data_IF_614300367306
#
_entry.id   IF_614300367306
#
_cell.length_a   1.000
_cell.length_b   1.000
_cell.length_c   1.000
_cell.angle_alpha   90.00
_cell.angle_beta   90.00
_cell.angle_gamma   90.00
#
_symmetry.space_group_name_H-M   'P 1'
#
loop_
_entity.id
_entity.type
_entity.pdbx_description
1 polymer ?
#
# COMPACT_ATOMS: atom_id res chain seq x y z
N UNK A 1 -81.67 -38.48 -56.73
CA UNK A 1 -81.90 -37.76 -55.90
C UNK A 1 -82.91 -38.03 -54.35
N UNK A 2 -82.16 -38.21 -53.65
CA UNK A 2 -82.76 -39.27 -52.70
C UNK A 2 -83.07 -37.65 -51.40
N UNK A 3 -83.96 -37.84 -50.16
CA UNK A 3 -84.13 -36.69 -49.35
C UNK A 3 -82.91 -36.48 -48.16
N UNK A 4 -82.46 -36.40 -48.09
CA UNK A 4 -81.32 -35.60 -46.97
C UNK A 4 -82.63 -35.32 -45.34
N UNK A 5 -82.13 -36.89 -44.76
CA UNK A 5 -82.85 -36.68 -43.31
C UNK A 5 -82.39 -35.51 -42.75
N UNK A 6 -83.46 -34.61 -42.21
CA UNK A 6 -83.42 -33.59 -41.05
C UNK A 6 -82.90 -34.22 -39.72
N UNK A 7 -81.40 -33.93 -38.81
CA UNK A 7 -81.57 -34.38 -38.37
C UNK A 7 -81.84 -33.69 -36.82
N UNK A 8 -82.70 -34.01 -36.07
CA UNK A 8 -83.65 -32.99 -35.12
C UNK A 8 -82.65 -32.89 -33.96
N UNK A 9 -82.40 -31.70 -34.03
CA UNK A 9 -81.85 -30.81 -32.72
C UNK A 9 -82.51 -31.47 -30.99
N UNK A 10 -81.71 -32.25 -30.63
CA UNK A 10 -81.92 -32.80 -29.14
C UNK A 10 -82.10 -31.43 -28.22
N UNK A 11 -82.70 -31.21 -27.68
CA UNK A 11 -82.28 -30.01 -26.36
C UNK A 11 -81.34 -30.51 -25.37
N UNK A 12 -79.97 -29.40 -26.28
CA UNK A 12 -78.88 -29.63 -25.22
C UNK A 12 -79.46 -29.35 -24.32
N UNK A 13 -78.47 -29.66 -22.81
CA UNK A 13 -78.97 -28.57 -21.57
C UNK A 13 -77.94 -27.39 -22.02
N UNK A 14 -78.87 -26.23 -21.48
CA UNK A 14 -78.06 -25.10 -21.38
C UNK A 14 -77.12 -25.32 -20.51
N UNK A 15 -75.79 -24.43 -20.41
CA UNK A 15 -74.57 -24.84 -19.67
C UNK A 15 -75.09 -23.50 -19.26
N UNK A 16 -75.08 -23.75 -17.62
CA UNK A 16 -75.18 -23.40 -16.25
C UNK A 16 -73.94 -21.90 -16.15
N UNK A 17 -74.06 -20.79 -17.07
CA UNK A 17 -73.06 -19.98 -16.63
C UNK A 17 -73.06 -19.74 -15.10
N UNK A 18 -72.04 -19.65 -14.72
CA UNK A 18 -71.88 -19.12 -13.05
C UNK A 18 -72.32 -17.55 -12.81
N UNK A 19 -73.24 -17.77 -12.17
CA UNK A 19 -74.17 -16.57 -11.78
C UNK A 19 -73.40 -15.88 -10.62
N UNK A 20 -72.64 -14.96 -10.97
CA UNK A 20 -71.61 -14.27 -9.67
C UNK A 20 -70.51 -13.44 -10.43
N UNK A 21 -70.23 -11.83 -10.24
CA UNK A 21 -69.54 -10.93 -11.65
C UNK A 21 -68.29 -11.67 -11.11
N UNK A 22 -67.83 -12.02 -9.84
CA UNK A 22 -66.15 -11.78 -9.22
C UNK A 22 -65.67 -12.61 -9.54
N UNK A 23 -66.71 -14.22 -9.83
CA UNK A 23 -66.14 -15.78 -10.10
C UNK A 23 -65.79 -15.37 -11.72
N UNK A 24 -66.47 -14.66 -12.19
CA UNK A 24 -66.14 -15.09 -13.98
C UNK A 24 -65.07 -14.02 -14.14
N UNK A 25 -65.27 -12.76 -13.41
CA UNK A 25 -63.19 -12.02 -14.33
C UNK A 25 -62.35 -12.75 -13.56
N UNK A 26 -62.29 -13.45 -12.38
CA UNK A 26 -60.60 -14.67 -12.04
C UNK A 26 -60.71 -15.24 -13.23
N UNK A 27 -61.49 -16.43 -13.65
CA UNK A 27 -61.87 -17.16 -14.84
C UNK A 27 -61.01 -16.59 -15.77
N UNK A 28 -61.73 -15.36 -16.32
CA UNK A 28 -61.25 -14.55 -17.75
C UNK A 28 -59.90 -14.05 -17.24
N UNK A 29 -59.57 -13.47 -16.00
CA UNK A 29 -58.12 -12.82 -16.32
C UNK A 29 -57.07 -14.56 -16.28
N UNK A 30 -57.21 -15.54 -15.96
CA UNK A 30 -56.33 -16.91 -15.89
C UNK A 30 -56.29 -17.07 -17.45
N UNK A 31 -57.37 -16.98 -18.07
CA UNK A 31 -57.66 -17.26 -19.55
C UNK A 31 -56.83 -16.69 -20.38
N UNK A 32 -56.43 -15.12 -19.92
CA UNK A 32 -56.10 -14.23 -20.78
C UNK A 32 -55.21 -13.99 -20.05
N UNK A 33 -54.06 -15.08 -19.31
CA UNK A 33 -52.53 -15.47 -18.74
C UNK A 33 -52.45 -16.39 -19.92
N UNK A 34 -53.70 -17.76 -19.71
CA UNK A 34 -53.27 -18.99 -20.54
C UNK A 34 -53.07 -18.31 -22.43
N UNK A 35 -53.94 -17.59 -22.85
CA UNK A 35 -53.05 -16.87 -24.15
C UNK A 35 -52.51 -16.38 -24.38
N UNK A 36 -52.00 -15.37 -23.39
CA UNK A 36 -50.91 -14.27 -23.55
C UNK A 36 -49.78 -15.36 -23.41
N UNK A 37 -49.49 -16.38 -23.09
CA UNK A 37 -48.50 -17.58 -23.15
C UNK A 37 -48.68 -18.05 -24.13
N UNK A 38 -49.85 -18.99 -25.10
CA UNK A 38 -49.70 -19.69 -25.84
C UNK A 38 -49.64 -18.31 -27.43
N UNK A 39 -49.82 -17.08 -27.07
CA UNK A 39 -49.46 -16.35 -28.38
C UNK A 39 -47.81 -16.25 -28.60
N UNK A 40 -46.34 -16.60 -27.58
CA UNK A 40 -45.07 -16.80 -27.09
C UNK A 40 -44.91 -17.73 -27.69
N UNK A 41 -45.80 -19.15 -28.23
CA UNK A 41 -45.19 -20.29 -28.27
C UNK A 41 -45.27 -20.16 -30.01
N UNK A 42 -43.32 -19.65 -29.82
CA UNK A 42 -43.07 -19.86 -31.25
C UNK A 42 -42.89 -21.37 -32.12
N UNK A 43 -42.78 -22.54 -31.61
CA UNK A 43 -42.45 -24.05 -32.08
C UNK A 43 -44.01 -24.21 -32.80
N UNK A 44 -45.49 -23.45 -32.60
CA UNK A 44 -46.39 -23.87 -33.35
C UNK A 44 -46.74 -22.79 -34.61
N UNK A 45 -47.37 -23.21 -35.61
CA UNK A 45 -47.43 -22.14 -36.49
C UNK A 45 -48.69 -20.94 -36.21
N UNK A 46 -48.79 -19.55 -36.79
CA UNK A 46 -49.12 -18.39 -36.15
C UNK A 46 -50.51 -18.95 -36.06
N UNK A 47 -51.23 -19.77 -37.07
CA UNK A 47 -52.69 -19.98 -37.67
C UNK A 47 -53.06 -20.72 -36.13
N UNK A 48 -52.31 -21.69 -36.07
CA UNK A 48 -52.66 -22.71 -34.87
C UNK A 48 -52.68 -21.68 -33.30
N UNK A 49 -51.84 -20.58 -33.10
CA UNK A 49 -51.87 -19.69 -32.52
C UNK A 49 -52.54 -18.93 -32.01
N UNK A 50 -53.37 -18.63 -32.69
CA UNK A 50 -54.57 -17.87 -32.96
C UNK A 50 -55.76 -18.47 -33.02
N UNK A 51 -56.00 -19.35 -33.26
CA UNK A 51 -56.88 -20.29 -33.63
C UNK A 51 -57.12 -20.86 -31.95
N UNK A 52 -56.01 -21.53 -31.04
CA UNK A 52 -56.17 -21.84 -29.67
C UNK A 52 -56.19 -20.62 -28.78
N UNK A 53 -55.57 -19.28 -28.76
CA UNK A 53 -56.29 -18.35 -28.05
C UNK A 53 -57.34 -18.21 -28.41
N UNK A 54 -58.53 -18.38 -29.49
CA UNK A 54 -59.39 -17.90 -29.33
C UNK A 54 -60.48 -19.16 -29.02
N UNK A 55 -59.64 -20.18 -28.75
CA UNK A 55 -60.32 -21.68 -28.27
C UNK A 55 -60.66 -21.59 -26.22
N UNK A 56 -59.61 -20.99 -26.03
CA UNK A 56 -59.01 -20.80 -24.72
C UNK A 56 -60.49 -20.50 -23.58
N UNK A 57 -61.05 -19.49 -24.02
CA UNK A 57 -62.30 -18.86 -23.46
C UNK A 57 -63.53 -19.88 -23.20
N UNK A 58 -64.20 -20.66 -24.25
CA UNK A 58 -64.79 -21.58 -24.62
C UNK A 58 -64.04 -22.96 -23.79
N UNK A 59 -63.18 -23.17 -23.67
CA UNK A 59 -62.41 -24.47 -23.45
C UNK A 59 -62.29 -24.73 -22.25
N UNK A 60 -61.93 -23.52 -21.60
CA UNK A 60 -61.22 -23.09 -20.05
C UNK A 60 -62.04 -22.44 -19.15
N UNK A 61 -63.38 -21.75 -19.53
CA UNK A 61 -63.97 -20.75 -19.15
C UNK A 61 -65.19 -21.78 -18.23
N UNK A 62 -64.93 -22.55 -18.47
CA UNK A 62 -66.45 -23.91 -18.44
C UNK A 62 -66.22 -24.87 -16.93
N UNK A 63 -66.92 -24.96 -16.48
CA UNK A 63 -66.21 -26.51 -15.38
C UNK A 63 -65.69 -27.64 -15.90
N UNK A 64 -65.13 -27.94 -14.96
CA UNK A 64 -64.98 -29.22 -15.86
C UNK A 64 -65.47 -30.13 -16.00
N UNK A 65 -66.88 -30.16 -15.02
CA UNK A 65 -67.97 -31.80 -15.29
C UNK A 65 -68.95 -30.95 -15.69
N UNK A 66 -68.68 -29.98 -16.59
CA UNK A 66 -69.83 -29.15 -17.51
C UNK A 66 -69.49 -29.33 -18.51
N UNK A 67 -68.10 -29.42 -19.33
CA UNK A 67 -67.50 -29.32 -20.58
C UNK A 67 -68.21 -30.52 -21.14
N UNK A 68 -68.23 -30.33 -22.74
CA UNK A 68 -68.76 -31.18 -23.57
C UNK A 68 -67.34 -31.77 -24.09
N UNK A 69 -67.63 -33.04 -24.86
CA UNK A 69 -66.27 -33.44 -25.45
C UNK A 69 -65.19 -32.80 -25.96
N UNK A 70 -66.11 -32.18 -27.16
CA UNK A 70 -65.08 -30.78 -27.38
C UNK A 70 -64.43 -30.12 -27.05
N UNK A 71 -65.19 -29.38 -25.83
CA UNK A 71 -64.31 -28.36 -24.77
C UNK A 71 -63.29 -29.58 -24.13
N UNK A 72 -63.66 -30.56 -23.54
CA UNK A 72 -62.48 -31.74 -22.90
C UNK A 72 -61.22 -31.53 -24.04
N UNK A 73 -61.68 -31.86 -25.15
CA UNK A 73 -60.23 -32.24 -26.12
C UNK A 73 -59.49 -31.46 -26.29
N UNK A 74 -60.23 -30.18 -26.26
CA UNK A 74 -59.61 -28.58 -26.55
C UNK A 74 -58.81 -28.39 -25.41
N UNK A 75 -59.12 -28.51 -23.99
CA UNK A 75 -58.77 -28.14 -22.69
C UNK A 75 -56.94 -29.26 -22.58
N UNK A 76 -57.66 -30.27 -22.80
CA UNK A 76 -56.15 -30.92 -23.18
C UNK A 76 -55.68 -30.86 -24.18
N UNK A 77 -55.65 -30.36 -25.26
CA UNK A 77 -54.94 -29.89 -26.13
C UNK A 77 -53.66 -28.73 -25.61
N UNK A 78 -54.74 -27.54 -24.90
CA UNK A 78 -54.02 -26.14 -24.31
C UNK A 78 -52.91 -26.78 -23.59
N UNK A 79 -53.53 -27.63 -22.40
CA UNK A 79 -52.74 -28.64 -21.18
C UNK A 79 -51.26 -29.06 -22.41
N UNK A 80 -51.52 -30.09 -22.92
CA UNK A 80 -50.25 -30.50 -24.19
C UNK A 80 -49.36 -28.83 -24.71
N UNK A 81 -49.98 -27.85 -24.80
CA UNK A 81 -49.16 -27.62 -25.46
C UNK A 81 -48.01 -26.26 -24.82
N UNK A 82 -49.13 -26.23 -23.31
CA UNK A 82 -48.57 -25.74 -22.10
C UNK A 82 -47.23 -26.32 -21.52
N UNK A 83 -47.29 -27.64 -21.69
CA UNK A 83 -46.20 -28.77 -21.14
C UNK A 83 -45.07 -28.94 -22.12
N UNK A 84 -45.39 -28.92 -23.70
CA UNK A 84 -44.20 -28.94 -24.60
C UNK A 84 -43.71 -27.24 -24.62
N UNK A 85 -44.16 -26.66 -24.26
CA UNK A 85 -43.36 -25.22 -23.61
C UNK A 85 -42.49 -25.15 -22.80
N UNK A 86 -43.10 -25.53 -21.68
CA UNK A 86 -42.51 -25.98 -20.45
C UNK A 86 -41.22 -27.42 -20.78
N UNK A 87 -41.24 -28.28 -21.59
CA UNK A 87 -40.22 -28.75 -22.22
C UNK A 87 -39.33 -28.39 -22.70
N UNK A 88 -40.10 -27.31 -23.90
CA UNK A 88 -39.03 -27.16 -24.80
C UNK A 88 -37.85 -25.67 -24.33
N UNK A 89 -38.49 -25.11 -22.84
CA UNK A 89 -37.57 -24.26 -22.29
C UNK A 89 -36.45 -24.67 -21.64
N UNK A 90 -37.13 -25.97 -20.57
CA UNK A 90 -36.00 -27.51 -19.95
C UNK A 90 -34.77 -27.15 -21.13
N UNK A 91 -35.34 -28.06 -22.19
CA UNK A 91 -34.35 -28.25 -22.93
C UNK A 91 -33.49 -27.10 -23.14
N UNK A 92 -33.71 -26.16 -23.83
CA UNK A 92 -32.97 -24.85 -23.97
C UNK A 92 -32.32 -24.53 -23.22
N UNK A 93 -32.54 -24.55 -22.14
CA UNK A 93 -31.82 -24.13 -20.38
C UNK A 93 -30.78 -25.12 -20.43
N UNK A 94 -30.97 -26.01 -20.75
CA UNK A 94 -29.94 -27.69 -20.44
C UNK A 94 -28.74 -27.26 -21.60
N UNK A 95 -29.35 -27.17 -22.92
CA UNK A 95 -28.76 -26.90 -23.70
C UNK A 95 -27.46 -25.65 -23.64
N UNK A 96 -27.99 -24.45 -23.46
CA UNK A 96 -27.42 -23.33 -22.93
C UNK A 96 -26.71 -23.39 -21.80
N UNK A 97 -26.59 -23.72 -20.62
CA UNK A 97 -26.26 -24.87 -19.93
C UNK A 97 -24.86 -25.60 -20.24
N UNK A 98 -25.02 -26.41 -21.34
CA UNK A 98 -24.35 -27.67 -21.77
C UNK A 98 -22.90 -26.47 -22.93
N UNK A 99 -23.26 -25.51 -23.31
CA UNK A 99 -22.52 -24.88 -24.00
C UNK A 99 -21.80 -24.10 -23.07
N UNK A 100 -22.26 -23.18 -22.15
CA UNK A 100 -21.58 -22.48 -21.27
C UNK A 100 -20.67 -23.23 -20.17
N UNK A 101 -20.91 -24.75 -20.27
CA UNK A 101 -20.06 -25.39 -19.10
C UNK A 101 -18.75 -25.08 -19.24
N UNK A 102 -18.13 -25.46 -20.61
CA UNK A 102 -16.54 -25.04 -21.20
C UNK A 102 -15.81 -23.88 -20.29
N UNK A 103 -16.80 -22.79 -21.12
CA UNK A 103 -16.48 -21.26 -20.48
C UNK A 103 -16.29 -20.74 -19.27
N UNK A 104 -17.63 -21.79 -18.73
CA UNK A 104 -17.39 -21.73 -17.13
C UNK A 104 -16.09 -21.97 -16.07
N UNK A 105 -15.94 -22.98 -16.66
CA UNK A 105 -15.26 -23.83 -15.92
C UNK A 105 -13.30 -23.35 -16.55
N UNK A 106 -13.19 -22.76 -17.40
CA UNK A 106 -12.12 -21.88 -18.09
C UNK A 106 -11.94 -20.47 -17.51
N UNK A 107 -12.84 -19.98 -17.64
CA UNK A 107 -13.37 -18.68 -16.31
C UNK A 107 -12.71 -18.74 -14.98
N UNK A 108 -13.53 -19.59 -14.18
CA UNK A 108 -13.15 -20.30 -13.00
C UNK A 108 -11.31 -20.64 -12.32
N UNK A 109 -10.90 -21.50 -13.54
CA UNK A 109 -9.10 -21.63 -13.57
C UNK A 109 -8.64 -20.44 -13.64
N UNK A 110 -9.09 -19.61 -14.42
CA UNK A 110 -8.37 -17.97 -14.81
C UNK A 110 -8.78 -17.20 -13.17
N UNK A 111 -9.68 -16.98 -12.67
CA UNK A 111 -9.95 -16.16 -11.54
C UNK A 111 -9.43 -17.01 -10.47
N UNK A 112 -8.85 -18.14 -10.07
CA UNK A 112 -8.35 -18.56 -9.28
C UNK A 112 -7.00 -18.23 -9.44
N UNK A 113 -6.49 -18.62 -10.44
CA UNK A 113 -5.42 -18.11 -10.98
C UNK A 113 -4.46 -16.54 -10.49
N UNK A 114 -5.78 -15.90 -11.00
CA UNK A 114 -5.22 -13.83 -10.97
C UNK A 114 -5.57 -13.84 -8.97
N UNK A 115 -6.29 -14.76 -8.67
CA UNK A 115 -6.44 -14.44 -6.85
C UNK A 115 -4.80 -14.78 -6.07
N UNK A 116 -4.72 -16.46 -7.10
CA UNK A 116 -3.32 -16.81 -6.26
C UNK A 116 -2.68 -16.01 -6.82
N UNK A 117 -2.06 -14.97 -7.84
CA UNK A 117 -1.01 -13.60 -8.41
C UNK A 117 -1.03 -12.80 -7.31
N UNK A 118 -2.61 -12.33 -6.97
CA UNK A 118 -2.69 -11.56 -6.26
C UNK A 118 -2.13 -11.54 -4.56
N UNK A 119 -2.68 -12.92 -3.95
CA UNK A 119 -2.12 -13.60 -2.66
C UNK A 119 -0.42 -13.32 -2.71
N UNK A 120 0.07 -14.09 -4.14
CA UNK A 120 1.79 -13.75 -3.91
C UNK A 120 1.97 -12.32 -3.76
N UNK A 121 1.49 -11.21 -4.80
CA UNK A 121 1.89 -9.84 -4.72
C UNK A 121 1.42 -9.31 -3.37
N UNK A 122 0.33 -9.42 -2.77
CA UNK A 122 0.44 -9.22 -1.56
C UNK A 122 1.47 -9.30 -0.25
N UNK A 123 2.09 -10.68 -0.40
CA UNK A 123 3.26 -11.14 0.43
C UNK A 123 4.74 -10.31 0.08
N UNK A 124 4.41 -9.61 -1.37
CA UNK A 124 6.02 -8.93 -1.76
C UNK A 124 5.71 -7.63 -1.33
N UNK A 125 4.43 -7.29 -1.39
CA UNK A 125 4.19 -5.49 -0.61
C UNK A 125 4.63 -6.00 1.05
N UNK A 126 3.76 -6.76 1.54
CA UNK A 126 4.81 -6.63 2.89
C UNK A 126 6.09 -7.17 3.37
N UNK A 127 7.03 -7.71 2.28
CA UNK A 127 8.62 -7.89 2.42
C UNK A 127 8.92 -6.76 2.19
N UNK A 128 8.04 -6.02 1.38
CA UNK A 128 9.07 -4.74 0.95
C UNK A 128 8.74 -3.51 1.90
N UNK A 129 7.71 -3.41 2.29
CA UNK A 129 7.15 -2.54 3.41
C UNK A 129 8.07 -3.11 4.85
N UNK A 130 8.25 -3.89 4.56
CA UNK A 130 8.92 -4.42 6.09
C UNK A 130 10.77 -4.20 6.17
N UNK A 131 11.25 -4.25 4.96
CA UNK A 131 12.15 -3.90 4.64
C UNK A 131 12.55 -2.67 4.81
N UNK A 132 11.78 -1.56 3.89
CA UNK A 132 11.72 0.24 4.09
C UNK A 132 11.48 0.19 5.69
N UNK A 133 10.86 -0.30 6.39
CA UNK A 133 10.92 0.04 8.14
C UNK A 133 12.23 -0.23 8.32
N UNK A 134 12.74 -1.56 8.75
CA UNK A 134 14.07 -1.68 8.68
C UNK A 134 14.97 -0.58 8.01
N UNK A 135 15.28 -0.16 6.61
CA UNK A 135 15.82 0.73 6.18
C UNK A 135 16.09 2.19 7.31
N UNK A 136 14.58 2.73 7.31
CA UNK A 136 14.19 4.05 8.04
C UNK A 136 14.98 4.00 9.02
N UNK A 137 14.77 3.09 10.13
CA UNK A 137 15.20 2.83 11.09
C UNK A 137 16.88 2.66 11.29
N UNK A 138 17.16 2.29 10.29
CA UNK A 138 19.13 2.24 10.10
C UNK A 138 19.40 4.23 9.75
N UNK A 139 18.57 4.44 9.08
CA UNK A 139 19.04 5.78 8.77
C UNK A 139 18.82 7.23 9.93
N UNK A 140 18.00 6.61 10.56
CA UNK A 140 17.68 7.47 11.90
C UNK A 140 18.56 7.44 12.75
N UNK A 141 18.88 5.73 12.81
CA UNK A 141 19.99 5.22 13.86
C UNK A 141 21.65 5.95 12.88
N UNK A 142 21.90 6.00 12.29
CA UNK A 142 22.98 6.56 11.19
C UNK A 142 23.06 7.67 11.69
N UNK A 143 21.81 8.87 11.46
CA UNK A 143 21.89 10.17 11.66
C UNK A 143 21.95 10.43 13.07
N UNK A 144 21.27 9.73 14.15
CA UNK A 144 21.77 10.02 15.46
C UNK A 144 23.78 9.95 16.08
N UNK A 145 24.09 8.59 15.27
CA UNK A 145 25.50 8.60 15.69
C UNK A 145 26.23 9.76 14.89
N UNK A 146 26.19 10.04 13.48
CA UNK A 146 26.47 11.05 12.43
C UNK A 146 26.38 12.81 13.34
N UNK A 147 25.36 12.88 14.10
CA UNK A 147 25.48 14.36 14.79
C UNK A 147 26.20 13.96 15.76
N UNK A 148 26.20 13.04 16.78
CA UNK A 148 26.88 13.08 17.98
C UNK A 148 28.28 12.71 18.01
N UNK A 149 28.96 12.26 16.72
CA UNK A 149 30.73 12.39 16.18
C UNK A 149 30.42 13.66 16.20
N UNK A 150 29.63 14.04 15.23
CA UNK A 150 30.07 15.45 14.71
C UNK A 150 30.33 16.42 16.16
N UNK A 151 29.29 16.54 17.16
CA UNK A 151 29.54 17.45 18.20
C UNK A 151 30.98 16.98 18.89
N UNK A 152 31.55 15.69 19.17
CA UNK A 152 32.42 15.16 19.32
C UNK A 152 33.79 15.13 18.93
N UNK A 153 33.87 15.87 17.30
CA UNK A 153 34.88 16.46 16.80
C UNK A 153 34.96 18.10 16.88
N UNK A 154 33.78 18.68 17.27
CA UNK A 154 34.05 19.95 17.21
C UNK A 154 34.63 20.25 19.20
N UNK A 155 33.76 19.66 19.73
CA UNK A 155 34.67 19.51 21.17
C UNK A 155 36.47 19.03 20.98
N UNK A 156 36.42 18.22 20.52
CA UNK A 156 37.76 18.20 20.43
C UNK A 156 38.42 19.20 19.60
N UNK A 157 38.43 20.13 18.56
CA UNK A 157 39.00 20.60 17.45
C UNK A 157 39.04 22.04 18.66
N UNK A 158 38.16 22.03 20.00
CA UNK A 158 37.82 23.06 20.33
C UNK A 158 39.47 23.37 21.08
N UNK A 159 39.18 21.87 22.01
CA UNK A 159 40.19 21.25 23.05
C UNK A 159 41.49 21.65 22.50
N UNK A 160 41.50 21.21 20.98
CA UNK A 160 42.76 21.63 20.45
C UNK A 160 43.41 23.05 20.20
N UNK A 161 42.40 23.70 20.14
CA UNK A 161 42.24 25.19 19.74
C UNK A 161 43.24 25.86 20.88
N UNK A 162 42.68 25.05 21.93
CA UNK A 162 42.89 26.21 23.56
C UNK A 162 44.21 26.19 23.71
N UNK A 163 44.87 24.53 23.63
CA UNK A 163 46.00 24.34 23.53
C UNK A 163 47.00 24.52 22.63
N UNK A 164 46.57 25.01 21.35
CA UNK A 164 47.89 25.95 20.59
C UNK A 164 47.59 27.08 21.09
N UNK A 165 46.48 27.89 21.52
CA UNK A 165 46.43 29.35 22.05
C UNK A 165 47.53 29.59 23.22
N UNK A 166 47.34 29.03 24.22
CA UNK A 166 48.29 28.65 24.94
C UNK A 166 49.95 28.46 25.00
N UNK A 167 49.96 27.77 23.91
CA UNK A 167 51.54 27.45 23.59
C UNK A 167 51.79 28.98 22.41
N UNK A 168 50.97 29.43 21.68
CA UNK A 168 51.26 30.46 21.22
C UNK A 168 51.19 31.72 22.17
N UNK A 169 50.43 32.15 23.20
CA UNK A 169 50.26 33.04 23.92
C UNK A 169 51.91 32.98 24.55
N UNK A 170 52.26 31.83 25.41
CA UNK A 170 53.27 31.25 26.15
C UNK A 170 54.69 31.95 25.15
N UNK A 171 54.89 31.81 23.80
CA UNK A 171 55.99 31.84 22.71
C UNK A 171 55.72 33.69 22.64
N UNK A 172 54.71 34.16 22.27
CA UNK A 172 54.77 35.89 22.39
C UNK A 172 55.35 36.38 23.80
N UNK A 173 55.02 35.84 25.06
CA UNK A 173 55.19 36.15 26.51
C UNK A 173 56.84 36.31 26.38
N UNK A 174 57.18 35.09 26.05
CA UNK A 174 58.88 34.68 25.99
C UNK A 174 59.62 35.97 24.77
N UNK A 175 59.36 35.79 23.61
CA UNK A 175 59.75 36.45 22.86
C UNK A 175 59.50 38.51 23.22
N UNK A 176 58.62 38.93 23.55
CA UNK A 176 58.72 40.17 24.64
C UNK A 176 59.44 40.52 25.92
N UNK A 177 59.79 39.02 26.65
CA UNK A 177 60.33 39.29 27.72
C UNK A 177 62.44 39.19 27.36
N UNK A 178 62.51 38.59 26.10
CA UNK A 178 63.67 38.31 25.38
C UNK A 178 63.96 39.68 25.28
N UNK A 179 62.85 40.53 24.37
CA UNK A 179 62.75 42.05 23.72
C UNK A 179 63.21 43.47 24.69
N UNK A 180 62.50 42.95 25.70
CA UNK A 180 62.88 43.97 26.97
C UNK A 180 64.41 43.46 27.66
N UNK A 181 64.41 42.42 27.76
CA UNK A 181 65.65 42.16 28.42
C UNK A 181 67.01 42.46 27.45
N UNK A 182 66.85 42.68 26.51
CA UNK A 182 67.60 42.92 25.27
C UNK A 182 68.34 44.64 25.29
N UNK A 183 66.81 44.70 25.67
CA UNK A 183 66.97 46.43 25.82
C UNK A 183 67.46 46.92 27.02
N UNK A 184 66.99 46.64 28.13
CA UNK A 184 67.66 46.50 29.22
C UNK A 184 69.09 46.42 29.31
N UNK A 185 69.91 45.55 28.70
CA UNK A 185 70.75 45.30 28.65
C UNK A 185 72.08 45.74 27.83
N UNK A 186 71.42 46.19 26.65
CA UNK A 186 72.04 46.35 25.28
C UNK A 186 72.75 47.95 25.90
N UNK A 187 74.07 48.14 25.52
CA UNK A 187 74.46 49.52 24.85
C UNK A 187 73.91 50.18 23.27
N UNK A 188 73.32 49.36 22.47
CA UNK A 188 72.69 49.63 21.47
C UNK A 188 72.07 50.86 21.54
N UNK A 189 72.17 52.40 20.77
CA UNK A 189 72.12 53.59 20.93
C UNK A 189 70.79 53.91 20.66
N UNK A 190 69.89 52.98 19.71
CA UNK A 190 68.74 53.39 19.10
C UNK A 190 67.41 52.06 19.10
N UNK A 191 67.42 51.24 20.30
CA UNK A 191 66.69 50.38 20.71
C UNK A 191 65.87 51.22 21.47
N UNK A 192 64.57 51.65 21.22
CA UNK A 192 63.34 52.42 21.90
C UNK A 192 62.22 50.94 21.40
N UNK A 193 61.64 50.92 23.02
CA UNK A 193 60.65 49.35 22.98
C UNK A 193 59.08 50.55 22.59
N UNK A 194 58.31 50.18 21.67
CA UNK A 194 56.99 50.84 21.71
C UNK A 194 55.69 50.83 22.68
N UNK A 195 55.21 51.98 22.76
CA UNK A 195 54.68 52.01 24.57
C UNK A 195 54.13 50.99 24.20
N UNK A 196 53.02 50.50 23.74
CA UNK A 196 52.02 49.31 23.72
C UNK A 196 52.83 47.76 24.43
N UNK A 197 53.98 47.66 23.96
CA UNK A 197 54.81 46.46 24.14
C UNK A 197 55.72 46.91 25.54
N UNK A 198 55.80 48.43 26.13
CA UNK A 198 56.24 48.63 27.34
C UNK A 198 54.83 48.43 28.00
N UNK A 199 54.29 48.64 27.96
CA UNK A 199 52.60 48.19 28.76
C UNK A 199 52.53 46.99 29.36
N UNK A 200 52.82 45.79 27.92
CA UNK A 200 52.57 44.69 27.68
C UNK A 200 53.62 44.00 28.88
N UNK A 201 54.92 44.57 28.67
CA UNK A 201 55.90 43.59 29.53
C UNK A 201 55.87 44.42 31.28
N UNK A 202 55.02 45.90 31.12
CA UNK A 202 55.06 46.29 32.31
C UNK A 202 53.75 45.44 33.50
N UNK A 203 52.45 44.91 32.83
CA UNK A 203 51.52 43.90 32.66
C UNK A 203 52.46 42.37 33.04
N UNK A 204 53.59 41.96 32.27
CA UNK A 204 54.24 40.88 33.14
C UNK A 204 55.21 41.28 34.04
N UNK A 205 55.63 42.36 34.76
CA UNK A 205 55.98 42.94 35.71
C UNK A 205 55.17 42.73 36.79
N UNK A 206 53.83 42.98 36.75
CA UNK A 206 53.11 42.91 37.62
C UNK A 206 52.79 41.63 37.80
N UNK A 207 52.42 40.80 37.03
CA UNK A 207 52.29 39.55 37.51
C UNK A 207 53.24 38.54 37.92
N UNK A 208 54.76 39.07 38.24
CA UNK A 208 55.77 38.48 38.65
C UNK A 208 55.71 39.11 40.32
N UNK A 209 55.03 39.63 40.59
CA UNK A 209 55.42 41.02 41.96
C UNK A 209 55.95 41.76 41.95
N UNK A 210 56.60 42.13 41.10
CA UNK A 210 57.19 43.40 41.13
C UNK A 210 56.89 44.20 41.94
N UNK A 211 57.56 45.43 42.90
CA UNK A 211 57.57 46.65 43.39
C UNK A 211 56.85 47.50 42.65
N UNK A 212 55.87 48.62 42.80
CA UNK A 212 55.37 49.86 42.07
C UNK A 212 56.12 50.57 41.46
N UNK A 213 57.28 51.05 42.71
CA UNK A 213 58.37 51.50 42.28
C UNK A 213 58.97 50.90 41.22
N UNK A 214 59.19 49.72 40.75
CA UNK A 214 59.90 49.50 39.39
C UNK A 214 59.01 49.05 38.42
N UNK A 215 58.27 49.07 38.61
CA UNK A 215 57.41 48.79 37.65
C UNK A 215 56.62 50.47 37.16
N UNK A 216 56.73 51.33 37.67
CA UNK A 216 56.58 52.53 37.08
C UNK A 216 58.11 53.44 36.84
N UNK A 217 59.10 52.69 37.14
CA UNK A 217 60.21 53.18 36.33
C UNK A 217 60.43 52.96 34.89
N UNK A 218 60.03 51.13 34.62
CA UNK A 218 60.47 50.36 33.62
C UNK A 218 60.09 51.38 32.36
N UNK A 219 59.07 52.32 31.98
CA UNK A 219 58.96 53.07 30.59
C UNK A 219 60.05 53.95 30.69
N UNK A 220 60.65 55.08 32.03
CA UNK A 220 61.69 55.12 31.60
C UNK A 220 63.01 54.51 31.12
N UNK A 221 63.31 53.65 31.70
CA UNK A 221 64.51 52.66 31.70
C UNK A 221 64.40 52.16 30.41
N UNK A 222 63.15 51.62 29.48
CA UNK A 222 63.33 50.95 28.23
C UNK A 222 62.88 52.54 27.37
N UNK A 223 62.93 53.62 27.50
CA UNK A 223 62.59 54.49 26.69
C UNK A 223 64.25 55.13 26.24
N UNK A 224 65.18 55.22 27.25
CA UNK A 224 66.60 55.51 27.57
C UNK A 224 67.80 54.90 26.88
N UNK A 225 68.54 55.04 26.47
CA UNK A 225 70.01 54.56 26.27
C UNK A 225 70.73 54.00 27.44
N UNK A 226 71.37 52.79 27.76
CA UNK A 226 71.90 52.80 29.15
C UNK A 226 72.59 53.48 29.27
N UNK A 227 73.55 54.18 28.76
CA UNK A 227 74.56 55.32 28.95
C UNK A 227 73.96 56.72 29.75
N UNK A 228 72.43 56.88 29.26
CA UNK A 228 72.27 58.27 29.82
C UNK A 228 70.91 57.82 31.24
N UNK A 229 71.02 56.44 31.24
CA UNK A 229 70.26 56.31 32.86
C UNK A 229 70.84 56.26 33.87
N UNK A 230 69.98 57.28 35.18
CA UNK A 230 70.45 57.38 36.44
C UNK A 230 71.36 56.37 36.98
N UNK A 231 71.81 56.67 38.20
CA UNK A 231 72.11 55.56 39.03
C UNK A 231 70.68 54.60 39.69
N UNK A 232 69.76 54.97 39.92
CA UNK A 232 68.25 54.56 40.02
C UNK A 232 67.69 53.59 39.11
N UNK A 233 67.75 54.36 38.04
CA UNK A 233 67.06 53.38 36.57
C UNK A 233 68.24 52.65 36.56
N UNK A 234 69.49 52.56 36.30
CA UNK A 234 70.17 51.07 36.39
C UNK A 234 70.57 50.18 37.41
N UNK A 235 70.20 50.85 38.20
CA UNK A 235 69.55 49.50 39.34
C UNK A 235 68.62 48.74 39.54
N UNK A 236 67.28 49.50 39.32
CA UNK A 236 66.17 49.03 38.55
C UNK A 236 66.19 48.03 37.37
N UNK A 237 67.04 48.71 36.24
CA UNK A 237 67.01 47.72 35.50
C UNK A 237 67.69 46.48 35.67
N UNK A 238 68.95 46.44 36.41
CA UNK A 238 69.47 45.46 36.74
C UNK A 238 68.05 44.21 37.43
N UNK A 239 67.03 44.70 38.59
CA UNK A 239 66.67 44.16 39.09
C UNK A 239 65.52 43.17 38.57
N UNK A 240 65.14 44.16 37.30
CA UNK A 240 64.03 43.95 36.48
C UNK A 240 64.46 43.06 35.88
N UNK A 241 65.76 42.82 34.84
CA UNK A 241 66.85 42.26 33.52
C UNK A 241 66.56 41.00 34.46
N UNK A 242 66.93 40.80 35.43
CA UNK A 242 67.50 39.62 36.55
C UNK A 242 65.78 38.59 36.55
N UNK A 243 64.59 39.49 36.79
CA UNK A 243 63.58 38.96 37.24
C UNK A 243 62.33 38.34 35.74
N UNK A 244 62.90 38.80 35.05
CA UNK A 244 62.75 38.96 33.43
C UNK A 244 63.70 37.69 33.14
N UNK A 245 64.64 37.37 33.31
CA UNK A 245 65.29 36.32 32.73
C UNK A 245 64.92 35.25 33.75
N UNK A 246 64.51 35.14 34.84
CA UNK A 246 64.12 34.21 35.59
C UNK A 246 63.14 33.08 35.33
N UNK A 247 62.59 34.69 34.67
CA UNK A 247 60.81 34.40 33.67
C UNK A 247 60.82 33.31 32.71
N UNK A 248 61.72 33.95 32.05
CA UNK A 248 62.00 33.61 30.43
C UNK A 248 62.31 32.26 30.56
N UNK A 249 63.45 31.48 31.68
CA UNK A 249 63.88 30.47 31.97
C UNK A 249 62.49 29.35 32.22
N UNK A 250 61.55 30.07 33.27
CA UNK A 250 60.87 29.14 33.42
C UNK A 250 59.71 28.79 32.65
N UNK A 251 59.30 30.05 31.61
CA UNK A 251 58.60 29.83 30.89
C UNK A 251 58.93 28.94 29.53
N UNK A 252 60.52 28.69 29.41
CA UNK A 252 61.17 27.95 28.39
C UNK A 252 60.95 26.51 28.99
N UNK A 253 61.23 26.49 30.08
CA UNK A 253 60.81 25.37 30.69
C UNK A 253 59.59 24.41 30.34
N UNK A 254 58.58 25.69 30.64
CA UNK A 254 57.21 25.18 30.75
C UNK A 254 56.96 24.96 28.98
N UNK A 255 56.81 25.68 28.06
CA UNK A 255 56.98 25.53 27.08
C UNK A 255 57.36 24.07 25.97
N UNK A 256 58.87 23.84 26.62
CA UNK A 256 59.38 22.75 26.17
C UNK A 256 59.50 21.80 27.13
N UNK A 257 58.19 21.85 28.05
CA UNK A 257 58.50 20.48 28.98
C UNK A 257 57.65 19.51 28.01
N UNK A 258 57.88 18.27 28.64
CA UNK A 258 57.24 16.89 27.98
C UNK A 258 55.68 17.10 28.34
N UNK A 259 55.15 17.48 29.46
CA UNK A 259 53.98 17.80 29.74
C UNK A 259 53.11 18.81 28.58
N UNK A 260 53.09 19.94 28.41
CA UNK A 260 53.19 20.97 27.11
C UNK A 260 53.30 20.25 25.57
N UNK A 261 54.14 19.62 25.38
CA UNK A 261 54.50 18.97 24.07
C UNK A 261 53.15 18.27 24.27
N UNK A 262 53.34 16.88 25.20
CA UNK A 262 52.37 15.76 24.89
C UNK A 262 51.09 16.18 25.04
N UNK A 263 50.84 17.19 25.81
CA UNK A 263 49.43 17.90 26.43
C UNK A 263 48.66 17.87 24.87
N UNK A 264 49.28 19.15 23.74
CA UNK A 264 49.07 19.35 22.59
C UNK A 264 49.43 18.58 21.84
N UNK A 265 50.17 17.35 21.84
CA UNK A 265 50.48 16.62 20.69
C UNK A 265 48.96 15.41 20.90
N UNK A 266 48.03 15.09 22.24
CA UNK A 266 47.52 14.56 22.22
C UNK A 266 45.91 15.24 22.18
N UNK A 267 46.20 16.07 22.34
CA UNK A 267 44.61 17.50 21.62
C UNK A 267 44.55 17.34 20.25
N UNK A 268 45.82 17.34 19.37
CA UNK A 268 45.67 17.45 18.26
C UNK A 268 45.33 15.70 17.52
N UNK A 269 45.75 14.86 17.81
CA UNK A 269 45.83 13.53 17.45
C UNK A 269 44.22 13.00 18.25
N UNK A 270 43.90 13.77 19.01
CA UNK A 270 42.23 13.22 19.30
C UNK A 270 41.09 14.04 18.51
N UNK A 271 41.85 15.36 18.50
CA UNK A 271 41.10 16.16 16.96
C UNK A 271 41.17 15.57 15.29
N UNK A 272 42.37 14.95 15.46
CA UNK A 272 42.21 14.43 14.14
C UNK A 272 41.12 12.55 14.23
N UNK A 273 41.16 11.99 15.35
CA UNK A 273 40.87 10.93 15.64
C UNK A 273 39.41 11.24 15.48
N UNK A 274 38.90 12.11 16.00
CA UNK A 274 37.34 12.33 16.30
C UNK A 274 37.20 12.93 14.99
N UNK A 275 37.39 13.93 14.10
CA UNK A 275 37.37 14.30 12.73
C UNK A 275 36.93 12.61 11.61
N UNK A 276 37.86 12.23 11.73
CA UNK A 276 37.84 10.66 10.63
C UNK A 276 36.61 9.75 11.15
N UNK A 277 36.59 10.00 12.53
CA UNK A 277 34.94 9.08 12.85
C UNK A 277 33.94 9.97 12.70
N UNK A 278 33.82 11.26 12.29
CA UNK A 278 32.67 11.70 11.73
C UNK A 278 32.42 11.75 10.57
N UNK A 279 33.75 11.79 9.91
CA UNK A 279 33.32 11.62 8.37
C UNK A 279 33.17 10.28 8.11
N UNK A 280 33.46 9.30 8.63
CA UNK A 280 33.30 7.67 8.30
C UNK A 280 32.07 7.68 8.71
N UNK A 281 31.24 8.36 9.98
CA UNK A 281 29.27 8.58 10.21
C UNK A 281 28.65 8.55 9.30
N UNK A 282 29.33 10.03 8.90
CA UNK A 282 28.36 10.85 7.72
C UNK A 282 28.38 10.22 6.24
N UNK A 283 29.59 9.61 5.93
CA UNK A 283 29.65 8.95 5.10
C UNK A 283 28.41 7.43 5.05
N UNK A 284 28.52 6.58 5.88
CA UNK A 284 27.21 5.61 6.58
C UNK A 284 25.86 6.45 6.31
N UNK A 285 25.72 7.47 6.92
CA UNK A 285 24.68 8.53 6.93
C UNK A 285 24.14 8.23 5.41
N UNK A 286 24.82 8.68 4.78
CA UNK A 286 24.40 9.20 3.31
C UNK A 286 24.18 8.32 2.42
N UNK A 287 25.12 7.01 2.70
CA UNK A 287 24.64 5.60 2.19
C UNK A 287 23.35 5.05 2.72
N UNK A 288 23.26 5.26 3.90
CA UNK A 288 21.49 4.88 4.30
C UNK A 288 20.03 5.41 3.74
N UNK A 289 20.65 6.88 3.75
CA UNK A 289 19.43 7.37 2.66
C UNK A 289 19.46 7.14 1.31
N UNK A 290 20.73 6.49 0.48
CA UNK A 290 20.09 6.12 -0.74
C UNK A 290 19.51 4.29 -0.56
N UNK A 291 19.85 3.76 0.56
CA UNK A 291 18.87 2.38 1.05
C UNK A 291 17.81 2.46 1.06
N UNK A 292 17.52 3.41 2.04
CA UNK A 292 16.15 4.07 2.22
C UNK A 292 15.39 4.66 0.69
N UNK A 293 16.15 5.28 -0.07
CA UNK A 293 15.50 5.47 -1.48
C UNK A 293 15.01 4.62 -2.41
N UNK A 294 16.04 3.59 -2.43
CA UNK A 294 15.47 2.12 -3.26
C UNK A 294 14.72 1.35 -2.75
N UNK A 295 14.92 1.03 -1.45
CA UNK A 295 13.43 0.17 -0.42
C UNK A 295 12.59 0.83 -0.77
N UNK A 296 12.04 2.34 -0.65
CA UNK A 296 11.18 2.72 -0.70
C UNK A 296 10.70 2.65 -2.49
N UNK A 297 10.96 2.98 -3.61
CA UNK A 297 10.97 3.02 -4.92
C UNK A 297 10.48 1.38 -4.96
N UNK A 298 11.75 -0.08 -4.05
CA UNK A 298 10.71 -1.13 -4.21
C UNK A 298 9.44 -1.44 -3.79
N UNK A 299 9.04 -1.08 -2.80
CA UNK A 299 7.69 -1.13 -2.24
C UNK A 299 6.59 -0.55 -3.10
N UNK A 300 6.97 0.64 -3.65
CA UNK A 300 6.33 1.37 -4.34
C UNK A 300 5.63 0.63 -5.72
N UNK A 301 6.74 -0.29 -6.44
CA UNK A 301 7.23 -0.56 -7.56
C UNK A 301 5.86 -2.29 -7.07
N UNK A 302 6.49 -2.91 -5.76
CA UNK A 302 5.13 -3.94 -5.30
C UNK A 302 3.96 -3.61 -5.47
N UNK A 303 3.48 -2.33 -4.81
CA UNK A 303 2.23 -1.63 -4.79
C UNK A 303 1.57 -1.87 -6.12
N UNK A 304 2.21 -1.34 -6.65
CA UNK A 304 1.80 -1.10 -8.34
C UNK A 304 1.25 -2.19 -9.05
N UNK A 305 2.05 -3.62 -8.78
CA UNK A 305 2.24 -4.49 -8.57
C UNK A 305 0.84 -5.43 -8.57
N UNK A 306 0.54 -5.34 -7.22
CA UNK A 306 -0.47 -5.75 -6.54
C UNK A 306 -1.89 -5.17 -7.38
N UNK A 307 -1.74 -3.46 -7.64
CA UNK A 307 -2.98 -2.64 -8.30
C UNK A 307 -2.85 -3.09 -9.40
N UNK A 308 -2.35 -3.52 -10.01
CA UNK A 308 -2.68 -4.21 -11.75
C UNK A 308 -3.46 -5.44 -11.19
N UNK A 309 -2.54 -6.57 -10.50
CA UNK A 309 -3.36 -7.89 -10.16
C UNK A 309 -4.63 -7.99 -9.61
N UNK A 310 -5.36 -6.91 -8.67
CA UNK A 310 -6.19 -6.38 -8.12
C UNK A 310 -7.48 -6.27 -9.35
N UNK A 311 -6.77 -5.26 -10.24
CA UNK A 311 -7.29 -4.95 -11.23
C UNK A 311 -7.51 -6.09 -12.43
N UNK A 312 -6.51 -7.36 -12.57
CA UNK A 312 -6.85 -8.10 -13.31
C UNK A 312 -7.71 -9.45 -12.75
N UNK A 313 -8.00 -9.74 -11.14
CA UNK A 313 -8.79 -10.40 -10.14
C UNK A 313 -10.40 -10.06 -11.11
N UNK A 314 -10.33 -8.31 -11.02
CA UNK A 314 -11.94 -8.42 -10.89
C UNK A 314 -12.56 -8.45 -12.36
N UNK A 315 -11.53 -7.94 -13.38
CA UNK A 315 -12.00 -8.03 -14.70
C UNK A 315 -12.54 -10.21 -14.66
N UNK A 316 -11.43 -10.63 -14.30
CA UNK A 316 -11.72 -12.41 -14.45
C UNK A 316 -12.90 -12.73 -13.66
N UNK A 317 -13.00 -12.13 -12.55
CA UNK A 317 -14.23 -12.70 -11.89
C UNK A 317 -15.57 -12.10 -12.37
N UNK A 318 -15.51 -10.89 -13.27
CA UNK A 318 -17.10 -10.40 -13.76
C UNK A 318 -17.47 -11.37 -15.12
N UNK A 319 -15.87 -11.92 -15.76
CA UNK A 319 -16.00 -13.22 -17.03
C UNK A 319 -16.98 -14.44 -16.31
N UNK A 320 -16.13 -14.94 -15.70
CA UNK A 320 -16.91 -15.96 -14.27
C UNK A 320 -18.04 -15.53 -14.10
N UNK A 321 -18.43 -14.67 -13.73
CA UNK A 321 -19.97 -14.26 -13.36
C UNK A 321 -21.00 -14.48 -14.55
N UNK A 322 -20.28 -13.45 -15.67
CA UNK A 322 -21.07 -13.67 -16.57
C UNK A 322 -21.96 -15.12 -17.43
N UNK A 323 -20.17 -15.94 -17.37
CA UNK A 323 -20.39 -17.04 -18.15
C UNK A 323 -20.97 -18.14 -17.01
N UNK A 324 -21.62 -17.50 -15.87
CA UNK A 324 -22.11 -18.29 -14.70
C UNK A 324 -23.79 -18.18 -14.92
N UNK A 325 -23.79 -17.06 -15.40
CA UNK A 325 -25.61 -16.13 -15.35
C UNK A 325 -25.27 -17.22 -16.80
N UNK A 326 -25.34 -17.58 -17.70
CA UNK A 326 -25.77 -18.41 -18.87
C UNK A 326 -27.52 -19.57 -18.61
N UNK A 327 -28.18 -18.72 -19.34
CA UNK A 327 -29.77 -19.29 -19.14
C UNK A 327 -30.57 -18.88 -18.11
N UNK A 328 -29.98 -17.76 -17.33
CA UNK A 328 -30.83 -16.87 -16.93
C UNK A 328 -32.47 -16.37 -17.16
N UNK A 329 -31.97 -15.79 -18.22
CA UNK A 329 -33.24 -15.64 -18.87
C UNK A 329 -34.35 -16.64 -19.58
N UNK A 330 -33.65 -18.12 -19.85
CA UNK A 330 -34.58 -18.98 -20.05
C UNK A 330 -35.42 -19.33 -18.43
N UNK A 331 -34.47 -19.45 -17.70
CA UNK A 331 -34.99 -19.83 -16.23
C UNK A 331 -36.22 -18.89 -16.13
N UNK A 332 -35.80 -17.55 -15.91
CA UNK A 332 -36.83 -16.12 -16.08
C UNK A 332 -38.55 -16.57 -16.64
N UNK A 333 -38.01 -16.63 -18.31
CA UNK A 333 -39.37 -17.59 -18.79
C UNK A 333 -40.13 -18.52 -18.16
N UNK A 334 -39.27 -19.32 -17.76
CA UNK A 334 -39.86 -21.10 -17.28
C UNK A 334 -40.34 -20.48 -15.94
N UNK A 335 -39.81 -19.33 -15.03
CA UNK A 335 -40.66 -19.31 -14.02
C UNK A 335 -41.32 -18.23 -14.24
N UNK A 336 -41.64 -17.39 -15.14
CA UNK A 336 -43.31 -16.99 -15.58
C UNK A 336 -44.08 -17.77 -16.34
N UNK A 337 -43.60 -19.07 -17.02
CA UNK A 337 -44.43 -19.87 -17.88
C UNK A 337 -45.32 -20.77 -16.38
N UNK A 338 -44.07 -20.97 -15.30
CA UNK A 338 -44.87 -21.86 -14.16
C UNK A 338 -46.03 -20.74 -13.47
N UNK A 339 -45.58 -19.94 -13.00
CA UNK A 339 -46.38 -18.89 -12.08
C UNK A 339 -47.69 -18.20 -12.67
N UNK A 340 -47.21 -18.36 -14.11
CA UNK A 340 -48.49 -17.54 -15.20
C UNK A 340 -49.42 -18.56 -15.14
N UNK A 341 -49.64 -19.15 -16.48
CA UNK A 341 -50.03 -19.75 -17.49
C UNK A 341 -50.37 -21.23 -16.93
N UNK A 342 -49.27 -21.79 -16.91
CA UNK A 342 -49.50 -23.76 -16.07
C UNK A 342 -50.04 -23.58 -14.37
N UNK A 343 -50.25 -22.53 -13.71
CA UNK A 343 -50.82 -22.27 -12.50
C UNK A 343 -52.42 -21.57 -12.83
N UNK A 344 -52.55 -21.08 -13.75
CA UNK A 344 -53.96 -20.84 -14.05
C UNK A 344 -54.33 -21.85 -14.74
N UNK A 345 -53.97 -22.64 -15.56
CA UNK A 345 -54.27 -23.84 -16.17
C UNK A 345 -54.68 -24.77 -14.99
N UNK A 346 -53.78 -24.93 -14.34
CA UNK A 346 -53.92 -26.13 -13.26
C UNK A 346 -55.11 -25.83 -12.05
N UNK A 347 -55.21 -24.32 -12.00
CA UNK A 347 -56.72 -23.78 -11.50
C UNK A 347 -57.83 -24.05 -12.09
N UNK A 348 -57.67 -24.31 -13.14
CA UNK A 348 -59.11 -24.39 -13.95
C UNK A 348 -59.19 -26.14 -13.98
N UNK A 349 -57.91 -26.74 -14.18
CA UNK A 349 -58.37 -28.62 -14.47
C UNK A 349 -58.14 -29.57 -13.80
N UNK A 350 -57.12 -28.57 -12.82
CA UNK A 350 -56.66 -29.24 -11.61
C UNK A 350 -55.35 -30.17 -11.71
N UNK A 351 -54.29 -30.58 -10.46
CA UNK A 351 -52.97 -30.52 -10.91
C UNK A 351 -52.51 -31.78 -11.80
N UNK A 352 -52.52 -31.42 -13.08
CA UNK A 352 -51.27 -31.82 -13.99
C UNK A 352 -49.52 -31.90 -13.59
N UNK A 353 -49.68 -33.19 -13.38
CA UNK A 353 -48.15 -33.65 -12.99
C UNK A 353 -47.60 -34.57 -14.33
N UNK A 354 -46.51 -33.58 -15.24
CA UNK A 354 -45.58 -33.77 -16.43
C UNK A 354 -44.46 -34.69 -15.96
N UNK A 355 -44.63 -36.36 -16.52
CA UNK A 355 -43.44 -37.04 -15.94
C UNK A 355 -41.79 -36.64 -16.56
N UNK A 356 -41.80 -35.86 -18.13
CA UNK A 356 -40.90 -35.03 -19.00
C UNK A 356 -40.87 -34.24 -18.31
N UNK A 357 -41.03 -33.18 -17.81
CA UNK A 357 -40.42 -32.10 -17.03
C UNK A 357 -39.74 -32.66 -15.49
N UNK A 358 -40.02 -33.09 -14.78
CA UNK A 358 -39.47 -33.65 -13.88
C UNK A 358 -38.13 -34.58 -14.13
N UNK A 359 -37.96 -34.83 -15.16
CA UNK A 359 -36.36 -36.01 -15.89
C UNK A 359 -35.64 -34.49 -16.15
N UNK A 360 -36.33 -33.63 -16.73
CA UNK A 360 -34.89 -32.64 -17.13
C UNK A 360 -34.74 -32.00 -16.59
N UNK A 361 -35.78 -31.96 -15.06
CA UNK A 361 -34.95 -30.73 -13.87
C UNK A 361 -34.39 -31.43 -13.39
N UNK A 362 -34.25 -32.89 -13.25
CA UNK A 362 -33.10 -33.73 -12.06
C UNK A 362 -32.17 -33.76 -13.45
N UNK A 363 -32.07 -33.51 -14.83
CA UNK A 363 -31.10 -33.73 -15.87
C UNK A 363 -30.34 -32.40 -14.86
N UNK A 364 -31.18 -31.57 -15.22
CA UNK A 364 -30.74 -29.83 -15.16
C UNK A 364 -29.73 -29.77 -13.72
N UNK A 365 -30.51 -30.57 -12.39
CA UNK A 365 -29.79 -30.07 -11.18
C UNK A 365 -29.02 -30.98 -11.28
N UNK A 366 -28.44 -32.55 -11.38
CA UNK A 366 -27.26 -33.09 -11.85
C UNK A 366 -25.92 -32.67 -12.88
N UNK A 367 -26.56 -31.58 -13.83
CA UNK A 367 -25.64 -30.94 -14.19
C UNK A 367 -25.17 -29.96 -13.25
N UNK A 368 -25.78 -29.14 -12.80
CA UNK A 368 -25.57 -28.07 -11.76
C UNK A 368 -24.06 -28.66 -10.86
N UNK A 369 -24.67 -29.95 -10.39
CA UNK A 369 -24.12 -30.41 -8.92
C UNK A 369 -22.78 -30.73 -9.50
N UNK A 370 -22.87 -31.25 -11.19
CA UNK A 370 -21.95 -31.84 -11.48
C UNK A 370 -20.73 -30.68 -11.90
N UNK A 371 -21.16 -29.56 -12.18
CA UNK A 371 -20.40 -28.22 -12.75
C UNK A 371 -19.76 -27.79 -11.64
N UNK A 372 -20.91 -27.69 -10.32
CA UNK A 372 -19.93 -27.23 -9.22
C UNK A 372 -19.25 -28.09 -8.29
N UNK A 373 -19.16 -29.47 -8.91
CA UNK A 373 -17.95 -30.51 -8.43
C UNK A 373 -17.00 -30.04 -9.35
N UNK A 374 -16.70 -30.11 -9.96
CA UNK A 374 -15.92 -29.69 -11.43
C UNK A 374 -15.24 -28.68 -10.99
N UNK A 375 -15.99 -27.22 -10.55
CA UNK A 375 -15.62 -25.56 -10.33
C UNK A 375 -14.69 -26.10 -8.60
N UNK A 376 -15.29 -26.56 -7.52
CA UNK A 376 -14.14 -27.25 -6.44
C UNK A 376 -12.77 -27.84 -6.52
N UNK A 377 -12.79 -28.89 -8.06
CA UNK A 377 -12.05 -29.96 -7.85
C UNK A 377 -10.72 -28.87 -9.07
N UNK A 378 -11.47 -27.74 -9.69
CA UNK A 378 -10.27 -26.83 -10.53
C UNK A 378 -9.57 -26.31 -8.85
N UNK A 379 -10.45 -25.41 -8.08
CA UNK A 379 -10.08 -24.69 -7.04
C UNK A 379 -9.07 -25.05 -6.27
N UNK A 380 -9.11 -26.67 -5.71
CA UNK A 380 -8.26 -27.61 -5.04
C UNK A 380 -7.19 -27.64 -5.58
N UNK A 381 -6.93 -27.89 -7.15
CA UNK A 381 -6.01 -28.24 -7.95
C UNK A 381 -4.94 -27.30 -7.73
N UNK A 382 -5.92 -26.21 -7.87
CA UNK A 382 -4.76 -24.48 -8.43
C UNK A 382 -4.06 -24.19 -6.78
N UNK A 383 -4.89 -24.50 -5.79
CA UNK A 383 -4.72 -24.23 -4.34
C UNK A 383 -3.17 -24.61 -4.08
N UNK A 384 -3.33 -26.45 -4.70
CA UNK A 384 -2.58 -27.68 -3.48
C UNK A 384 -1.03 -27.54 -5.01
N UNK A 385 -1.29 -26.38 -6.49
CA UNK A 385 -0.16 -26.03 -6.78
C UNK A 385 0.72 -24.72 -6.25
N UNK A 386 -0.38 -23.58 -6.01
CA UNK A 386 -0.12 -22.60 -5.23
C UNK A 386 0.83 -23.56 -3.71
N UNK A 387 0.28 -24.22 -2.95
CA UNK A 387 1.46 -24.34 -2.06
C UNK A 387 2.59 -24.95 -2.07
N UNK A 388 2.23 -26.05 -3.44
CA UNK A 388 3.78 -27.26 -3.41
C UNK A 388 4.74 -25.56 -4.25
N UNK A 389 4.36 -24.68 -4.63
CA UNK A 389 4.91 -23.94 -5.05
C UNK A 389 5.66 -22.93 -3.96
N UNK A 390 5.03 -22.37 -2.99
CA UNK A 390 5.57 -21.62 -1.70
C UNK A 390 6.65 -22.72 -0.60
N UNK A 391 6.14 -24.42 -0.80
CA UNK A 391 6.98 -25.14 -0.19
C UNK A 391 8.39 -25.18 -0.99
N UNK A 392 8.39 -25.20 -2.32
CA UNK A 392 9.79 -25.45 -3.44
C UNK A 392 11.18 -24.11 -3.12
N UNK A 393 9.83 -22.95 -2.97
CA UNK A 393 10.67 -21.07 -2.52
C UNK A 393 11.43 -21.54 -1.25
N UNK A 394 11.25 -22.13 -0.58
CA UNK A 394 11.12 -22.15 1.09
C UNK A 394 12.34 -23.25 1.58
N UNK A 395 12.41 -24.23 0.58
CA UNK A 395 13.82 -24.84 0.45
C UNK A 395 15.02 -24.55 -0.53
#
# INVERSE_FOLDING_TARGET
MAPSKRCRQGNQPKPKRLKGSDVSDATAQRCAAVAQVISKAEQMPQACREMLISAVPPALGVLPGDRDKRQVALSSFIGEVLKDMEVSLLERLLQEKYAAKEQVLLAARQSQKTANTVSQRLKEVERAEEQLALCLSAEEAARMESDARQKSAAEAEAARSTAEAQLLVGHMELDLCRSATSILVAEVKELQMPAEQIARVQKICDNLGLEDSLRCTLPLVLQKPAETRSFLEKAAAQLITKALQAHMEQLSKDLTSEEAQTSTEAATARAQATEAESKAAATFWAKSKEDVKTAKANAEASRCRLDQARAEETRTLAEYQDASTAGAETLELLRQLRKGALMAYQSLEGPVVPVKAENLERKIAEFEDSCRFEVREVRRATEAEAEFGAKSQAR
#
